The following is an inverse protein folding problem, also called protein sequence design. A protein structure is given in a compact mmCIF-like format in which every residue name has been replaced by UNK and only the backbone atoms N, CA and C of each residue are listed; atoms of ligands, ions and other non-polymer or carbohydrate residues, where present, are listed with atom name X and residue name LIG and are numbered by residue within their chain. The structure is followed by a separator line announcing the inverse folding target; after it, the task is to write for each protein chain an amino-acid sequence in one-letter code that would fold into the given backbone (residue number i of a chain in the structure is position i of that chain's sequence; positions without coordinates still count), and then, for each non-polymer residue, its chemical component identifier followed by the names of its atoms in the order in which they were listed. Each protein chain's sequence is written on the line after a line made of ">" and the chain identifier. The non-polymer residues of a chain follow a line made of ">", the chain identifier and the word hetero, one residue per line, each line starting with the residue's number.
data_IF_448070780817
#
_entry.id   IF_448070780817
#
_cell.length_a   1.000
_cell.length_b   1.000
_cell.length_c   1.000
_cell.angle_alpha   90.00
_cell.angle_beta   90.00
_cell.angle_gamma   90.00
#
_symmetry.space_group_name_H-M   'P 1'
#
loop_
_entity.id
_entity.type
_entity.pdbx_description
1 polymer ?
#
# COMPACT_ATOMS: atom_id res chain seq x y z
N UNK A 1 -24.59 -4.75 19.98
CA UNK A 1 -23.43 -5.51 19.99
C UNK A 1 -23.19 -6.53 19.30
N UNK A 2 -21.98 -6.49 17.98
CA UNK A 2 -22.85 -7.87 16.91
C UNK A 2 -21.60 -8.78 17.94
N UNK A 3 -22.06 -10.08 18.11
CA UNK A 3 -21.71 -10.95 19.43
C UNK A 3 -21.10 -12.37 18.32
N UNK A 4 -20.88 -11.95 16.63
CA UNK A 4 -20.21 -12.99 16.05
C UNK A 4 -18.56 -12.60 15.68
N UNK A 5 -17.55 -13.52 16.71
CA UNK A 5 -16.38 -13.12 17.53
C UNK A 5 -15.34 -13.49 16.17
N UNK A 6 -15.81 -14.31 15.24
CA UNK A 6 -15.10 -14.65 13.57
C UNK A 6 -16.78 -15.53 12.49
N UNK A 7 -15.93 -15.01 11.54
CA UNK A 7 -16.69 -15.09 10.19
C UNK A 7 -16.35 -16.81 10.33
N UNK A 8 -17.34 -17.74 10.19
CA UNK A 8 -17.07 -19.20 9.84
C UNK A 8 -16.89 -19.28 8.66
N UNK A 9 -15.84 -19.87 7.71
CA UNK A 9 -15.07 -20.35 6.47
C UNK A 9 -16.47 -20.26 5.63
N UNK A 10 -17.33 -21.38 6.38
CA UNK A 10 -18.70 -21.61 5.74
C UNK A 10 -20.17 -21.23 5.17
N UNK A 11 -19.87 -19.54 5.52
CA UNK A 11 -20.77 -18.53 4.97
C UNK A 11 -20.43 -17.28 4.36
N UNK A 12 -19.11 -17.90 3.70
CA UNK A 12 -18.73 -16.95 2.41
C UNK A 12 -19.05 -16.74 1.14
N UNK A 13 -19.28 -15.81 0.50
CA UNK A 13 -20.07 -15.06 -0.21
C UNK A 13 -19.01 -14.30 -1.25
N UNK A 14 -19.33 -14.53 -3.32
CA UNK A 14 -18.90 -13.58 -3.70
C UNK A 14 -18.59 -12.01 -3.69
N UNK A 15 -17.52 -11.29 -3.69
CA UNK A 15 -17.86 -10.30 -4.12
C UNK A 15 -18.21 -9.62 -5.50
N UNK A 16 -18.34 -8.96 -6.14
CA UNK A 16 -18.44 -8.20 -7.23
C UNK A 16 -17.65 -8.50 -8.25
N UNK A 17 -15.98 -7.89 -7.57
CA UNK A 17 -15.09 -9.00 -8.30
C UNK A 17 -14.83 -10.25 -8.45
N UNK A 18 -15.07 -11.04 -8.05
CA UNK A 18 -14.75 -12.20 -8.07
C UNK A 18 -14.36 -13.00 -6.50
N UNK A 19 -14.19 -11.75 -5.67
CA UNK A 19 -13.13 -12.19 -4.75
C UNK A 19 -13.39 -12.72 -3.49
N UNK A 20 -13.53 -13.26 -2.09
CA UNK A 20 -14.07 -13.88 -1.15
C UNK A 20 -14.60 -12.76 -0.32
N UNK A 21 -16.23 -12.61 0.11
CA UNK A 21 -16.24 -11.90 1.36
C UNK A 21 -15.68 -12.35 2.45
N UNK A 22 -14.71 -13.16 3.02
CA UNK A 22 -14.08 -13.84 3.96
C UNK A 22 -12.26 -13.68 3.53
N UNK A 23 -11.58 -12.91 3.91
CA UNK A 23 -9.99 -13.36 3.88
C UNK A 23 -9.59 -13.38 4.64
N UNK A 24 -8.14 -14.19 5.56
CA UNK A 24 -7.58 -14.58 6.01
C UNK A 24 -6.22 -14.10 5.83
N UNK A 25 -5.44 -13.15 6.68
CA UNK A 25 -4.31 -12.75 6.51
C UNK A 25 -3.42 -12.89 7.97
N UNK A 26 -3.56 -13.76 8.46
CA UNK A 26 -2.78 -14.05 9.91
C UNK A 26 -1.42 -14.67 9.68
N UNK A 27 -1.09 -15.64 8.45
CA UNK A 27 0.08 -15.69 7.44
C UNK A 27 0.65 -14.78 6.46
N UNK A 28 -0.32 -13.95 6.14
CA UNK A 28 0.62 -12.36 5.48
C UNK A 28 1.95 -11.92 5.65
N UNK A 29 2.61 -12.30 4.55
CA UNK A 29 3.92 -12.26 4.79
C UNK A 29 4.19 -10.42 5.24
N UNK A 30 3.06 -9.52 4.53
CA UNK A 30 3.06 -8.18 4.01
C UNK A 30 2.59 -7.21 6.35
N UNK A 31 2.35 -8.15 6.68
CA UNK A 31 2.35 -7.63 8.14
C UNK A 31 3.42 -7.27 8.50
N UNK A 32 3.31 -5.77 9.32
CA UNK A 32 4.22 -5.87 9.78
C UNK A 32 4.37 -5.48 11.28
N UNK A 33 3.15 -5.59 12.15
CA UNK A 33 3.36 -6.14 13.15
C UNK A 33 3.29 -7.72 14.09
N UNK A 34 4.26 -8.45 13.09
CA UNK A 34 3.59 -9.70 13.29
C UNK A 34 4.91 -9.95 14.83
N UNK A 35 5.83 -9.57 14.73
CA UNK A 35 7.03 -9.50 15.70
C UNK A 35 7.39 -8.23 16.58
N UNK A 36 7.67 -8.19 17.63
CA UNK A 36 8.15 -6.71 18.19
C UNK A 36 8.88 -6.08 18.07
N UNK A 37 10.02 -6.84 17.21
CA UNK A 37 11.40 -5.91 16.49
C UNK A 37 10.89 -5.25 15.04
N UNK A 38 9.83 -5.56 14.47
CA UNK A 38 9.42 -5.31 13.40
C UNK A 38 8.18 -4.33 13.83
N UNK A 39 7.22 -4.53 14.62
CA UNK A 39 6.41 -3.28 15.55
C UNK A 39 6.82 -2.55 15.83
N UNK A 40 8.15 -2.29 16.27
CA UNK A 40 9.17 -1.44 16.77
C UNK A 40 9.41 -0.40 15.22
N UNK A 41 9.48 -0.66 14.92
CA UNK A 41 10.00 -0.24 13.32
C UNK A 41 8.74 1.09 12.85
N UNK A 42 7.33 0.23 13.03
CA UNK A 42 6.12 1.12 12.41
C UNK A 42 5.66 2.25 13.76
N UNK A 43 6.24 3.12 13.45
CA UNK A 43 5.60 4.60 13.86
C UNK A 43 3.87 4.36 13.52
N UNK A 44 3.51 5.06 14.80
CA UNK A 44 1.72 5.74 14.49
C UNK A 44 1.85 6.79 13.69
N UNK A 45 0.92 6.55 12.42
CA UNK A 45 1.04 7.44 11.38
C UNK A 45 -0.35 7.94 11.65
N UNK A 46 -0.48 9.40 11.58
CA UNK A 46 -1.55 10.06 11.31
C UNK A 46 -2.00 9.97 9.87
N UNK A 47 -3.53 10.21 9.52
CA UNK A 47 -3.81 10.39 8.08
C UNK A 47 -3.40 11.88 7.18
N UNK A 48 -2.28 11.17 6.34
CA UNK A 48 -1.80 12.80 5.73
C UNK A 48 -2.27 12.96 4.37
N UNK A 49 -1.60 13.67 3.38
CA UNK A 49 -2.03 13.64 2.50
C UNK A 49 -0.41 13.29 1.61
N UNK A 50 0.57 12.95 1.98
CA UNK A 50 1.89 12.28 2.03
C UNK A 50 1.97 11.21 2.60
N UNK A 51 2.42 9.97 1.92
CA UNK A 51 2.74 8.68 1.60
C UNK A 51 3.96 8.89 1.78
N UNK A 52 4.32 7.65 2.77
CA UNK A 52 6.04 7.34 2.34
C UNK A 52 5.73 5.72 1.98
N UNK A 53 6.79 5.48 0.85
CA UNK A 53 6.99 4.31 0.12
C UNK A 53 8.46 3.94 0.15
N UNK A 54 8.52 2.45 1.01
CA UNK A 54 9.42 1.45 0.81
C UNK A 54 9.20 0.35 -0.69
N UNK A 55 10.42 -0.30 -0.77
CA UNK A 55 10.63 -1.30 -1.28
C UNK A 55 10.33 -1.67 -3.08
N UNK A 56 10.73 0.25 -3.61
CA UNK A 56 9.93 -0.05 -4.76
C UNK A 56 11.54 -0.15 -5.55
N UNK A 57 11.36 -0.65 -7.48
CA UNK A 57 12.60 -0.81 -7.73
C UNK A 57 13.38 0.26 -8.28
N UNK A 58 14.98 0.36 -7.92
CA UNK A 58 16.07 1.10 -8.06
C UNK A 58 15.89 2.23 -9.30
N UNK A 59 15.33 1.95 -10.30
CA UNK A 59 14.96 2.87 -11.66
C UNK A 59 13.20 3.07 -11.42
N UNK A 60 12.59 3.38 -10.50
CA UNK A 60 11.23 3.58 -10.12
C UNK A 60 11.30 5.23 -10.68
N UNK A 61 10.60 5.44 -11.60
CA UNK A 61 10.29 6.62 -12.06
C UNK A 61 9.07 7.22 -11.72
N UNK A 62 8.94 8.50 -11.93
CA UNK A 62 7.42 8.93 -11.92
C UNK A 62 6.38 8.44 -12.63
N UNK A 63 6.96 8.52 -13.65
CA UNK A 63 5.80 7.30 -14.89
C UNK A 63 5.43 6.23 -14.62
N UNK A 64 6.14 5.40 -13.84
CA UNK A 64 6.01 3.65 -13.33
C UNK A 64 4.60 4.19 -12.25
N UNK A 65 5.14 5.33 -11.33
CA UNK A 65 3.67 5.54 -10.20
C UNK A 65 2.53 5.69 -11.16
N UNK A 66 2.36 6.50 -11.97
CA UNK A 66 1.37 7.34 -13.14
C UNK A 66 0.80 6.16 -13.42
N UNK A 67 1.61 5.17 -14.68
CA UNK A 67 0.85 4.21 -15.04
C UNK A 67 0.34 3.45 -13.94
N UNK A 68 0.72 2.96 -12.77
CA UNK A 68 0.18 2.16 -11.76
C UNK A 68 -1.15 3.05 -11.05
N UNK A 69 -0.94 4.44 -10.81
CA UNK A 69 -1.93 5.14 -10.52
C UNK A 69 -3.21 5.27 -11.73
N UNK A 70 -3.44 5.13 -13.14
CA UNK A 70 -3.98 5.31 -13.98
C UNK A 70 -4.83 3.97 -14.78
N UNK A 71 -3.73 3.16 -14.29
CA UNK A 71 -4.58 1.99 -14.44
C UNK A 71 -5.81 1.37 -13.51
N UNK A 72 -5.41 2.15 -12.23
CA UNK A 72 -6.30 1.82 -11.08
C UNK A 72 -7.77 2.75 -11.37
N UNK A 73 -7.71 4.02 -12.56
CA UNK A 73 -8.86 5.02 -12.06
C UNK A 73 -8.67 5.87 -11.21
N UNK A 74 -7.55 5.56 -9.88
CA UNK A 74 -7.27 6.16 -8.90
C UNK A 74 -6.80 7.31 -9.19
N UNK A 75 -7.65 8.56 -9.36
CA UNK A 75 -6.71 10.01 -9.38
C UNK A 75 -6.54 9.96 -10.61
N UNK A 76 -7.84 11.61 -10.58
CA UNK A 76 -7.14 12.69 -11.61
C UNK A 76 -6.50 13.86 -10.87
N UNK A 77 -5.92 13.67 -9.61
CA UNK A 77 -5.11 14.16 -8.84
C UNK A 77 -3.64 13.97 -9.09
N UNK A 78 -2.68 15.20 -9.16
CA UNK A 78 -0.97 14.80 -9.83
C UNK A 78 -0.41 14.94 -8.35
N UNK A 79 -0.06 13.92 -7.94
CA UNK A 79 0.79 12.98 -6.83
C UNK A 79 1.99 13.45 -7.49
N UNK A 80 3.08 14.68 -6.67
CA UNK A 80 4.14 15.11 -6.80
C UNK A 80 5.05 13.62 -5.85
N UNK A 81 5.90 14.09 -6.31
CA UNK A 81 6.90 12.51 -6.10
C UNK A 81 8.14 12.61 -5.70
N UNK A 82 8.46 12.97 -4.35
CA UNK A 82 9.64 13.42 -3.44
C UNK A 82 10.82 12.27 -3.42
N UNK A 83 11.41 11.54 -4.61
CA UNK A 83 12.03 10.55 -4.24
C UNK A 83 13.67 11.22 -3.73
N UNK A 84 14.41 10.93 -2.47
CA UNK A 84 15.63 10.90 -2.25
C UNK A 84 16.72 9.98 -3.15
N UNK A 85 17.75 10.48 -3.97
CA UNK A 85 18.70 9.51 -4.54
C UNK A 85 18.82 8.26 -3.71
N UNK A 86 18.68 7.04 -4.21
CA UNK A 86 18.95 6.01 -3.50
C UNK A 86 20.41 5.55 -2.87
N UNK A 87 20.71 5.15 -1.37
CA UNK A 87 22.17 5.45 -1.17
C UNK A 87 22.88 4.31 -1.98
N UNK A 88 23.93 4.65 -1.94
CA UNK A 88 25.16 3.23 -2.49
C UNK A 88 25.18 2.24 -1.55
N UNK A 89 24.63 0.73 -2.01
CA UNK A 89 24.15 0.29 -1.42
C UNK A 89 22.93 -0.50 -0.86
N UNK A 90 21.07 0.26 -1.23
CA UNK A 90 20.08 -0.63 -1.25
C UNK A 90 19.95 -0.74 -2.35
N UNK A 91 18.84 -2.12 -2.04
CA UNK A 91 18.73 -2.84 -3.37
C UNK A 91 16.89 -2.50 -3.54
N UNK A 92 16.72 -1.40 -2.93
CA UNK A 92 15.29 -0.75 -3.57
C UNK A 92 15.24 0.47 -2.61
N UNK A 93 14.12 1.73 -4.04
CA UNK A 93 14.37 2.74 -3.14
C UNK A 93 12.81 2.76 -2.35
N UNK A 94 13.42 3.90 -1.67
CA UNK A 94 12.33 4.93 -0.89
C UNK A 94 12.29 6.52 -1.02
N UNK A 95 10.84 6.83 -0.76
CA UNK A 95 10.48 8.07 -1.29
C UNK A 95 9.29 8.74 -1.02
N UNK A 96 8.79 9.89 -1.18
CA UNK A 96 7.75 10.04 -1.08
C UNK A 96 6.52 10.70 -1.79
N UNK A 97 5.51 10.26 -1.67
CA UNK A 97 4.40 10.82 -2.85
C UNK A 97 3.84 11.78 -2.03
N UNK A 98 3.24 12.51 -2.50
CA UNK A 98 2.32 13.91 -2.16
C UNK A 98 1.09 13.87 -2.71
N UNK A 99 0.01 14.15 -2.68
CA UNK A 99 -1.08 14.93 -3.23
C UNK A 99 -1.83 15.76 -2.56
N UNK A 100 -2.75 16.19 -3.20
CA UNK A 100 -3.50 17.51 -3.38
C UNK A 100 -4.59 18.01 -1.85
N UNK A 101 -4.92 16.11 -1.71
CA UNK A 101 -6.16 15.73 -0.77
C UNK A 101 -5.54 14.72 0.13
N UNK A 102 -6.23 14.84 1.94
CA UNK A 102 -5.86 13.35 2.23
C UNK A 102 -6.48 12.16 2.01
N UNK A 103 -7.95 12.32 1.70
CA UNK A 103 -9.11 11.38 0.61
C UNK A 103 -8.15 10.66 -0.16
N UNK A 104 -7.52 11.43 -1.15
CA UNK A 104 -6.62 11.05 -2.23
C UNK A 104 -5.61 9.60 -2.14
N UNK A 105 -4.87 10.28 -1.05
CA UNK A 105 -3.56 9.78 -0.40
C UNK A 105 -3.97 8.40 -0.03
N UNK A 106 -5.35 8.54 0.96
CA UNK A 106 -5.79 7.43 1.32
C UNK A 106 -6.18 6.49 0.63
N UNK A 107 -7.15 6.69 -0.85
CA UNK A 107 -7.73 5.67 -1.77
C UNK A 107 -6.24 5.60 -2.10
N UNK A 108 -5.24 6.10 -2.41
CA UNK A 108 -4.37 5.37 -3.29
C UNK A 108 -3.67 4.60 -2.62
N UNK A 109 -3.54 4.64 -1.04
CA UNK A 109 -3.08 3.81 -0.04
C UNK A 109 -3.31 2.27 -0.17
N UNK A 110 -4.66 2.62 0.17
CA UNK A 110 -5.75 1.09 -0.21
C UNK A 110 -5.51 0.12 -1.62
N UNK A 111 -5.17 1.15 -2.27
CA UNK A 111 -4.84 0.53 -3.99
C UNK A 111 -3.66 0.35 -4.40
N UNK A 112 -2.70 0.82 -3.91
CA UNK A 112 -1.37 0.83 -4.70
C UNK A 112 -0.19 0.12 -3.34
N UNK A 113 -0.80 -0.03 -1.75
CA UNK A 113 -0.01 -0.93 -0.54
C UNK A 113 0.31 -2.44 -0.99
N UNK A 114 1.17 -3.08 -1.26
CA UNK A 114 1.76 -3.94 -1.49
C UNK A 114 1.74 -4.38 -3.41
N UNK A 115 1.27 -3.47 -4.11
CA UNK A 115 1.52 -3.42 -5.44
C UNK A 115 2.47 -4.02 -5.87
N UNK A 116 2.56 -4.65 -6.94
CA UNK A 116 3.57 -5.92 -7.38
C UNK A 116 4.22 -4.88 -8.50
N UNK A 117 5.23 -3.90 -8.12
CA UNK A 117 6.12 -2.91 -9.07
C UNK A 117 6.45 -4.29 -10.50
N UNK A 118 6.98 -4.43 -11.83
CA UNK A 118 7.49 -4.81 -12.08
C UNK A 118 9.18 -5.05 -12.01
N UNK A 119 9.61 -5.63 -11.32
CA UNK A 119 11.09 -5.98 -11.31
C UNK A 119 11.65 -6.22 -12.59
N UNK A 120 12.93 -5.06 -13.25
CA UNK A 120 13.68 -5.73 -14.27
C UNK A 120 14.52 -6.42 -14.32
#
# INVERSE_FOLDING_TARGET
>A
VSKQHAIMPGQSYGLEDGSCSYKDFSGSRNNRFSTPEQAAKNRIQHPSNVLHFFNAPLDVTEDNFYVCLGGLWVLGGSGRIGAPPCPPGERSSSGLLEWDSKSDALETLGFLNHFQMKNP
#
